data_IF_209914922751
#
_entry.id   IF_209914922751
#
_cell.length_a   1.000
_cell.length_b   1.000
_cell.length_c   1.000
_cell.angle_alpha   90.00
_cell.angle_beta   90.00
_cell.angle_gamma   90.00
#
_symmetry.space_group_name_H-M   'P 1'
#
loop_
_entity.id
_entity.type
_entity.pdbx_description
1 polymer ?
#
# COMPACT_ATOMS: atom_id res chain seq x y z
N UNK A 1 -13.41 1.38 -10.31
CA UNK A 1 -12.33 1.53 -10.29
C UNK A 1 -11.68 0.22 -9.43
N UNK A 2 -10.31 -0.56 -9.68
CA UNK A 2 -9.59 -1.75 -9.32
C UNK A 2 -8.48 -1.17 -8.27
N UNK A 3 -8.44 -1.97 -7.07
CA UNK A 3 -7.11 -1.68 -6.40
C UNK A 3 -6.55 -3.38 -5.97
N UNK A 4 -4.86 -2.92 -6.45
CA UNK A 4 -4.72 -4.38 -6.53
C UNK A 4 -3.41 -4.50 -6.04
N UNK A 5 -3.47 -5.38 -5.25
CA UNK A 5 -2.22 -5.87 -4.36
C UNK A 5 -1.33 -6.79 -5.16
N UNK A 6 0.06 -6.46 -4.66
CA UNK A 6 1.06 -6.80 -6.03
C UNK A 6 2.11 -7.30 -4.86
N UNK A 7 2.78 -8.36 -5.23
CA UNK A 7 4.56 -9.00 -4.61
C UNK A 7 5.63 -8.27 -4.63
N UNK A 8 6.48 -7.39 -3.93
CA UNK A 8 7.52 -6.95 -4.30
C UNK A 8 8.22 -7.27 -6.10
N UNK A 9 8.14 -7.88 -6.67
CA UNK A 9 8.92 -8.28 -7.37
C UNK A 9 7.65 -8.22 -8.53
N UNK A 10 6.74 -8.43 -8.41
CA UNK A 10 5.66 -7.85 -9.77
C UNK A 10 5.57 -6.47 -9.99
N UNK A 11 5.57 -5.48 -8.30
CA UNK A 11 5.31 -3.95 -8.44
C UNK A 11 6.27 -3.14 -9.50
N UNK A 12 7.37 -3.66 -9.14
CA UNK A 12 8.88 -3.53 -9.60
C UNK A 12 8.78 -3.61 -11.14
N UNK A 13 8.26 -5.37 -11.58
CA UNK A 13 8.15 -5.52 -13.17
C UNK A 13 6.99 -4.52 -13.38
N UNK A 14 6.25 -4.35 -12.98
CA UNK A 14 5.19 -3.35 -13.88
C UNK A 14 5.47 -2.36 -13.91
N UNK A 15 6.04 -1.57 -12.96
CA UNK A 15 6.47 0.14 -12.97
C UNK A 15 7.81 0.02 -14.02
N UNK A 16 9.10 -1.12 -14.45
CA UNK A 16 9.22 -0.81 -15.80
C UNK A 16 9.21 -1.08 -16.62
N UNK A 17 8.08 -1.87 -17.11
CA UNK A 17 7.26 -2.49 -18.17
C UNK A 17 6.13 -1.34 -18.51
N UNK A 18 6.02 -0.75 -17.78
CA UNK A 18 4.81 0.30 -17.99
C UNK A 18 5.33 1.94 -17.96
N UNK A 19 6.56 1.92 -17.52
CA UNK A 19 7.27 3.33 -17.25
C UNK A 19 6.15 4.09 -16.76
N UNK A 20 5.40 4.17 -15.38
CA UNK A 20 4.46 4.54 -14.40
C UNK A 20 5.10 5.29 -13.55
N UNK A 21 4.62 6.91 -13.16
CA UNK A 21 5.42 6.99 -11.63
C UNK A 21 4.78 6.67 -10.32
N UNK A 22 5.90 6.82 -9.60
CA UNK A 22 5.43 5.62 -8.24
C UNK A 22 4.97 6.78 -7.24
N UNK A 23 4.18 6.71 -6.70
CA UNK A 23 3.80 7.63 -4.96
C UNK A 23 3.98 6.56 -4.16
N UNK A 24 3.67 7.22 -2.66
CA UNK A 24 4.31 6.83 -1.95
C UNK A 24 3.20 7.76 -0.63
N UNK A 25 2.56 6.48 -0.12
CA UNK A 25 1.59 7.48 0.96
C UNK A 25 1.22 6.55 1.82
N UNK A 26 1.23 7.47 3.46
CA UNK A 26 1.41 7.01 4.60
C UNK A 26 -0.12 6.41 5.28
N UNK A 27 0.12 5.11 5.86
CA UNK A 27 -1.38 4.47 6.47
C UNK A 27 -1.01 4.85 7.87
N UNK A 28 -1.97 5.37 8.84
CA UNK A 28 -2.16 4.59 10.15
C UNK A 28 -2.67 3.41 10.32
N UNK A 29 -1.82 2.48 11.14
CA UNK A 29 -1.94 1.05 11.11
C UNK A 29 -1.97 0.84 12.89
N UNK A 30 -2.69 0.31 13.60
CA UNK A 30 -2.98 0.19 15.03
C UNK A 30 -1.59 0.98 15.78
N UNK A 31 -1.63 2.15 15.59
CA UNK A 31 -0.78 2.85 15.63
C UNK A 31 0.37 3.25 15.90
N UNK A 32 0.51 2.21 14.70
CA UNK A 32 2.05 2.58 13.56
C UNK A 32 1.90 3.30 12.40
N UNK A 33 2.41 4.20 11.54
CA UNK A 33 2.45 4.57 10.13
C UNK A 33 3.41 3.72 9.36
N UNK A 34 2.69 3.44 8.42
CA UNK A 34 2.61 2.33 7.29
C UNK A 34 3.14 2.78 6.15
N UNK A 35 4.36 2.95 5.24
CA UNK A 35 4.91 3.13 3.96
C UNK A 35 3.97 2.35 2.85
N UNK A 36 3.35 2.73 2.46
CA UNK A 36 3.18 2.06 0.95
C UNK A 36 3.24 2.74 -0.48
N UNK A 37 3.64 1.87 -0.93
CA UNK A 37 4.14 2.26 -2.71
C UNK A 37 2.53 1.90 -3.14
N UNK A 38 2.64 3.01 -4.62
CA UNK A 38 1.73 3.12 -5.27
C UNK A 38 1.37 3.12 -6.51
N UNK A 39 0.99 2.81 -7.75
CA UNK A 39 1.11 3.63 -8.79
C UNK A 39 -0.19 2.78 -9.74
N UNK A 40 -0.26 3.96 -11.08
CA UNK A 40 -1.96 4.04 -11.45
C UNK A 40 -1.62 3.56 -12.92
N UNK A 41 -1.91 2.45 -13.32
CA UNK A 41 -2.63 2.08 -14.63
C UNK A 41 -3.44 1.99 -15.21
N UNK A 42 -4.12 2.95 -16.04
CA UNK A 42 -5.73 3.59 -16.44
C UNK A 42 -6.88 4.07 -14.52
N UNK A 43 -7.14 2.81 -15.14
CA UNK A 43 -8.43 2.95 -13.65
C UNK A 43 -8.17 1.79 -12.71
N UNK A 44 -6.96 1.45 -12.38
CA UNK A 44 -6.52 0.39 -11.57
C UNK A 44 -5.45 1.13 -10.71
N UNK A 45 -5.57 0.85 -9.86
CA UNK A 45 -4.34 1.24 -8.36
C UNK A 45 -3.22 0.16 -8.36
N UNK A 46 -2.32 0.28 -8.22
CA UNK A 46 -1.65 -0.97 -7.90
C UNK A 46 -0.82 -0.92 -6.63
N UNK A 47 -0.50 -1.51 -5.41
CA UNK A 47 0.14 -1.02 -4.48
C UNK A 47 0.76 -1.88 -3.91
N UNK A 48 2.40 -2.05 -3.18
CA UNK A 48 2.81 -2.86 -2.44
C UNK A 48 2.59 -2.57 -1.20
N UNK A 49 2.53 -3.70 -0.40
CA UNK A 49 2.19 -3.56 0.70
C UNK A 49 3.66 -3.86 2.20
N UNK A 50 4.23 -3.12 1.51
CA UNK A 50 5.63 -3.13 2.25
C UNK A 50 5.48 -2.12 3.65
N UNK A 51 5.46 -2.37 4.94
CA UNK A 51 5.42 -1.73 5.87
C UNK A 51 6.34 -1.46 6.27
N UNK A 52 6.98 -0.23 6.12
CA UNK A 52 8.04 0.29 6.69
C UNK A 52 8.17 1.11 8.12
N UNK A 53 8.46 0.75 9.24
CA UNK A 53 8.10 1.19 10.46
C UNK A 53 9.62 1.44 11.24
N UNK A 54 9.86 2.19 12.04
CA UNK A 54 10.20 2.65 13.14
C UNK A 54 10.62 1.20 13.82
N UNK A 55 12.00 1.16 14.48
CA UNK A 55 12.93 0.21 15.34
C UNK A 55 11.97 -0.17 16.07
N UNK A 56 11.65 0.59 16.69
CA UNK A 56 10.93 0.64 18.13
C UNK A 56 9.49 -0.48 17.63
N UNK A 57 8.84 0.25 16.69
CA UNK A 57 7.64 -0.51 16.23
C UNK A 57 7.92 -1.66 15.52
N UNK A 58 9.22 -2.38 15.35
CA UNK A 58 9.14 -3.33 14.62
C UNK A 58 8.93 -4.59 15.37
N UNK A 59 8.84 -4.33 16.33
CA UNK A 59 8.72 -5.53 17.16
C UNK A 59 7.33 -6.14 17.24
N UNK A 60 6.24 -4.76 17.45
CA UNK A 60 4.74 -4.89 17.57
C UNK A 60 4.09 -5.26 16.27
N UNK A 61 4.73 -4.76 14.51
CA UNK A 61 4.62 -5.17 13.44
C UNK A 61 4.66 -6.66 13.35
N UNK A 62 5.87 -7.38 13.90
CA UNK A 62 6.18 -8.69 14.03
C UNK A 62 5.14 -9.52 14.48
N UNK A 63 4.44 -9.05 15.75
CA UNK A 63 3.33 -9.77 16.45
C UNK A 63 2.28 -10.03 15.97
N UNK A 64 1.83 -8.58 15.23
CA UNK A 64 0.79 -8.80 14.55
C UNK A 64 0.09 -9.73 13.55
N UNK A 65 -1.09 -10.43 13.48
CA UNK A 65 -1.73 -10.83 12.52
C UNK A 65 -1.40 -10.26 11.58
N UNK A 66 -1.00 -10.44 9.98
CA UNK A 66 -0.83 -10.51 8.53
C UNK A 66 -1.58 -10.25 8.04
N UNK A 67 -2.78 -11.21 7.68
CA UNK A 67 -3.86 -11.11 7.30
C UNK A 67 -4.74 -10.08 7.94
N UNK A 68 -5.08 -9.42 9.22
CA UNK A 68 -5.50 -8.22 9.61
C UNK A 68 -4.73 -7.08 9.23
N UNK A 69 -3.65 -6.98 9.16
CA UNK A 69 -3.06 -5.74 8.94
C UNK A 69 -3.55 -5.67 7.27
N UNK A 70 -3.01 -6.78 6.19
CA UNK A 70 -3.35 -7.18 4.99
C UNK A 70 -4.36 -5.86 4.59
N UNK A 71 -5.87 -6.72 5.45
CA UNK A 71 -6.98 -6.35 4.91
C UNK A 71 -7.14 -4.96 5.62
N UNK A 72 -7.04 -4.71 6.69
CA UNK A 72 -6.68 -3.30 7.31
C UNK A 72 -6.54 -2.14 6.00
N UNK A 73 -5.16 -2.53 5.51
CA UNK A 73 -4.14 -1.21 4.66
C UNK A 73 -5.23 -1.61 3.75
N UNK A 74 -5.45 -2.50 3.27
CA UNK A 74 -6.65 -2.76 1.44
C UNK A 74 -7.62 -1.28 1.93
N UNK A 75 -8.56 -1.70 2.80
CA UNK A 75 -9.80 -0.94 3.46
C UNK A 75 -9.49 0.18 3.32
N UNK A 76 -7.88 1.01 4.01
CA UNK A 76 -7.54 2.32 3.95
C UNK A 76 -7.22 3.02 2.85
N UNK A 77 -6.59 2.24 1.90
CA UNK A 77 -6.18 2.34 0.29
C UNK A 77 -7.65 2.57 -0.25
N UNK A 78 -8.54 1.92 -0.50
CA UNK A 78 -9.40 1.71 -1.28
C UNK A 78 -10.36 3.36 -0.80
N UNK A 79 -10.30 3.44 0.43
CA UNK A 79 -11.61 4.85 0.75
C UNK A 79 -10.44 5.82 0.56
N UNK A 80 -9.54 6.01 0.81
CA UNK A 80 -7.92 7.05 0.57
C UNK A 80 -8.48 7.28 -0.78
N UNK A 81 -8.36 6.17 -2.01
CA UNK A 81 -8.79 6.31 -3.15
C UNK A 81 -9.94 6.98 -3.63
N UNK A 82 -10.87 6.46 -3.00
CA UNK A 82 -12.32 6.96 -3.02
C UNK A 82 -12.16 8.09 -3.41
N UNK A 83 -11.77 8.83 -2.23
CA UNK A 83 -12.07 10.53 -1.83
C UNK A 83 -11.13 11.18 -2.45
N UNK A 84 -10.11 10.33 -3.19
CA UNK A 84 -8.86 11.51 -4.08
C UNK A 84 -9.83 11.41 -5.28
N UNK A 85 -10.75 10.81 -6.05
CA UNK A 85 -11.51 10.87 -7.08
C UNK A 85 -12.85 12.11 -6.46
N UNK A 86 -12.57 12.14 -5.65
CA UNK A 86 -14.20 13.47 -5.33
C UNK A 86 -13.41 14.24 -5.60
N UNK A 87 -12.34 14.87 -5.01
CA UNK A 87 -11.73 15.84 -5.31
C UNK A 87 -11.16 16.57 -6.35
#
# INVERSE_FOLDING_TARGET
MCVVHLEPEEFVQLIFRKKVPIEARVYPLFGIAALIHLCHVGKTLYYMDRVETNKENETELKSMDCYEIHAQLYRMICLDERLRLQA
#
